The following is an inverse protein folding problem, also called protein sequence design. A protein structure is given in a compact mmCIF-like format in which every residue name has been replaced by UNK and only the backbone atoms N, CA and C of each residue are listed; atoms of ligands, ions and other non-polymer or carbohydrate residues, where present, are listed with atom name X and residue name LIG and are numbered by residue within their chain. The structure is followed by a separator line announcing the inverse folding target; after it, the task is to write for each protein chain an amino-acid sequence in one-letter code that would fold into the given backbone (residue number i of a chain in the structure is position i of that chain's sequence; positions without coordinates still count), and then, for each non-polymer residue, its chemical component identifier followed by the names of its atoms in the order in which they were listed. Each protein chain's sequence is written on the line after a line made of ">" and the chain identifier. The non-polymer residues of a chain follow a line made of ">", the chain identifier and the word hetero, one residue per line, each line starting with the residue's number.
data_IF_382434665369
#
_entry.id   IF_382434665369
#
_cell.length_a   1.000
_cell.length_b   1.000
_cell.length_c   1.000
_cell.angle_alpha   90.00
_cell.angle_beta   90.00
_cell.angle_gamma   90.00
#
_symmetry.space_group_name_H-M   'P 1'
#
loop_
_entity.id
_entity.type
_entity.pdbx_description
1 polymer ?
#
# COMPACT_ATOMS: atom_id res chain seq x y z
N UNK A 1 16.32 -9.09 -1.29
CA UNK A 1 16.25 -8.70 -2.22
C UNK A 1 14.85 -7.58 -2.15
N UNK A 2 14.34 -6.49 -2.22
CA UNK A 2 13.22 -5.69 -2.07
C UNK A 2 12.43 -5.55 -3.61
N UNK A 3 10.90 -6.45 -3.27
CA UNK A 3 10.11 -5.59 -4.52
C UNK A 3 8.91 -4.69 -4.21
N UNK A 4 9.01 -3.51 -4.75
CA UNK A 4 7.82 -2.42 -4.68
C UNK A 4 6.52 -2.74 -5.53
N UNK A 5 5.15 -2.84 -4.39
CA UNK A 5 4.48 -3.13 -5.17
C UNK A 5 3.31 -2.01 -5.27
N UNK A 6 2.81 -1.18 -6.25
CA UNK A 6 1.88 0.01 -6.28
C UNK A 6 0.66 -0.81 -5.82
N UNK A 7 -0.09 -0.09 -5.12
CA UNK A 7 -1.67 -0.29 -5.11
C UNK A 7 -2.43 0.67 -5.62
N UNK A 8 -3.50 0.44 -6.74
CA UNK A 8 -4.09 1.72 -6.53
C UNK A 8 -5.98 1.45 -6.97
N UNK A 9 -6.78 2.47 -6.13
CA UNK A 9 -8.03 2.03 -6.45
C UNK A 9 -8.54 2.62 -8.21
N UNK A 10 -9.37 1.85 -8.53
CA UNK A 10 -9.81 1.97 -9.78
C UNK A 10 -11.22 1.92 -9.60
N UNK A 11 -11.99 2.79 -10.52
CA UNK A 11 -13.09 2.55 -11.11
C UNK A 11 -13.24 1.29 -11.67
N UNK A 12 -14.83 0.69 -12.20
CA UNK A 12 -15.02 -0.47 -13.12
C UNK A 12 -14.61 0.05 -14.39
N UNK A 13 -14.00 1.18 -14.79
CA UNK A 13 -13.27 1.14 -16.24
C UNK A 13 -11.30 1.26 -15.89
N UNK A 14 -11.41 0.95 -15.21
CA UNK A 14 -9.67 0.75 -14.92
C UNK A 14 -9.75 3.20 -14.47
N UNK A 15 -10.27 3.50 -14.10
CA UNK A 15 -9.58 4.64 -13.92
C UNK A 15 -9.44 4.75 -12.59
N UNK A 16 -8.39 5.56 -12.24
CA UNK A 16 -7.85 5.99 -10.97
C UNK A 16 -8.60 6.76 -10.06
N UNK A 17 -9.01 6.72 -9.02
CA UNK A 17 -10.08 7.02 -8.17
C UNK A 17 -9.13 8.35 -7.10
N UNK A 18 -8.57 9.33 -7.41
CA UNK A 18 -7.98 10.66 -7.00
C UNK A 18 -8.26 10.82 -5.42
N UNK A 19 -9.57 10.38 -4.74
CA UNK A 19 -9.93 10.71 -4.20
C UNK A 19 -10.24 10.13 -2.94
N UNK A 20 -9.65 8.37 -3.16
CA UNK A 20 -10.08 7.56 -2.33
C UNK A 20 -8.97 7.38 -1.39
N UNK A 21 -9.28 7.61 -0.15
CA UNK A 21 -8.42 7.27 1.21
C UNK A 21 -8.76 6.06 1.97
N UNK A 22 -9.23 5.34 1.04
CA UNK A 22 -9.61 3.70 2.06
C UNK A 22 -8.63 3.33 2.90
N UNK A 23 -9.15 2.33 4.12
CA UNK A 23 -7.73 1.68 5.22
C UNK A 23 -7.94 0.53 3.82
N UNK A 24 -6.66 -0.45 3.93
CA UNK A 24 -6.26 -1.33 3.16
C UNK A 24 -5.42 -2.20 4.66
N UNK A 25 -5.54 -3.63 4.08
CA UNK A 25 -4.47 -4.42 5.61
C UNK A 25 -3.99 -5.82 4.33
N UNK A 26 -3.06 -5.70 4.62
CA UNK A 26 -1.87 -6.36 3.90
C UNK A 26 -1.46 -7.58 4.55
N UNK A 27 -1.65 -8.76 3.45
CA UNK A 27 -1.03 -10.27 4.25
C UNK A 27 -0.32 -10.88 2.93
N UNK A 28 1.07 -11.22 3.37
CA UNK A 28 2.08 -11.57 2.86
C UNK A 28 2.55 -13.29 3.26
N UNK A 29 2.39 -14.29 1.76
CA UNK A 29 2.94 -15.48 2.05
C UNK A 29 3.74 -16.03 1.24
N UNK A 30 4.25 -17.07 1.18
CA UNK A 30 5.55 -17.60 0.78
C UNK A 30 6.83 -17.20 1.01
N UNK A 31 7.49 -17.07 0.08
CA UNK A 31 8.88 -16.58 -0.28
C UNK A 31 9.22 -15.29 0.39
N UNK A 32 8.31 -14.64 0.96
CA UNK A 32 8.45 -12.70 0.74
C UNK A 32 7.74 -12.72 2.52
N UNK A 33 8.38 -12.03 3.06
CA UNK A 33 7.71 -11.26 4.35
C UNK A 33 7.33 -9.59 4.26
N UNK A 34 5.98 -9.40 4.94
CA UNK A 34 5.67 -7.85 4.61
C UNK A 34 7.05 -6.97 5.37
N UNK A 35 7.64 -5.84 4.84
CA UNK A 35 8.19 -5.07 4.94
C UNK A 35 7.42 -3.55 5.55
N UNK A 36 7.00 -2.99 4.56
CA UNK A 36 6.41 -1.46 4.82
C UNK A 36 5.36 -1.28 4.27
N UNK A 37 4.55 -0.70 4.13
CA UNK A 37 3.91 0.17 3.62
C UNK A 37 4.38 1.65 3.37
N UNK A 38 4.04 2.37 2.53
CA UNK A 38 3.51 4.18 2.67
C UNK A 38 2.48 4.50 0.94
N UNK A 39 1.76 5.58 1.84
CA UNK A 39 1.37 6.03 1.04
C UNK A 39 1.49 7.27 0.02
N UNK A 40 2.42 8.21 1.00
CA UNK A 40 3.18 9.36 0.52
C UNK A 40 2.48 10.49 1.27
N UNK A 41 1.49 10.38 2.00
CA UNK A 41 1.00 11.52 2.70
C UNK A 41 1.75 12.26 3.95
N UNK A 42 2.20 13.54 3.27
CA UNK A 42 3.10 13.98 4.26
C UNK A 42 2.35 14.02 6.25
N UNK A 43 1.27 14.24 6.18
CA UNK A 43 0.76 14.09 7.33
C UNK A 43 0.54 13.22 8.19
N UNK A 44 0.22 11.78 7.15
CA UNK A 44 0.29 10.78 8.05
C UNK A 44 0.85 10.03 9.05
N UNK A 45 0.32 9.84 10.79
CA UNK A 45 1.17 9.13 11.35
C UNK A 45 0.97 7.62 11.51
N UNK A 46 0.35 6.71 10.55
CA UNK A 46 0.46 5.85 10.11
C UNK A 46 2.02 5.02 10.59
N UNK A 47 1.71 4.03 10.92
CA UNK A 47 3.29 3.21 11.23
C UNK A 47 3.84 2.21 9.59
N UNK A 48 4.68 2.48 9.37
CA UNK A 48 5.20 1.64 7.97
C UNK A 48 5.30 0.76 8.17
N UNK A 49 5.74 -0.26 9.50
CA UNK A 49 5.78 -1.24 9.79
C UNK A 49 4.81 -2.11 9.47
N UNK A 50 3.36 -1.56 10.18
CA UNK A 50 2.09 -1.84 10.57
C UNK A 50 1.56 -2.69 8.94
N UNK A 51 0.69 -3.79 8.79
CA UNK A 51 0.23 -4.24 7.87
C UNK A 51 -0.82 -3.14 7.08
N UNK A 52 -1.29 -2.71 7.39
CA UNK A 52 -2.56 -1.60 7.11
C UNK A 52 -2.08 0.32 7.06
N UNK A 53 -2.90 0.82 6.16
CA UNK A 53 -2.21 2.16 5.81
C UNK A 53 -3.38 2.66 5.03
N UNK A 54 -4.16 3.59 5.26
CA UNK A 54 -5.10 4.32 4.13
C UNK A 54 -4.60 4.69 3.08
N UNK A 55 -5.17 4.89 1.96
CA UNK A 55 -4.75 5.52 0.61
C UNK A 55 -4.52 6.25 0.71
N UNK A 56 -3.68 7.28 -0.20
CA UNK A 56 -3.58 8.74 -0.29
C UNK A 56 -3.51 8.68 -1.86
N UNK A 57 -4.59 9.57 -1.96
CA UNK A 57 -5.13 10.23 -3.99
C UNK A 57 -5.11 8.53 -4.38
N UNK A 58 -5.46 7.72 -3.85
CA UNK A 58 -6.27 6.13 -4.38
C UNK A 58 -5.19 5.52 -4.58
N UNK A 59 -4.03 5.71 -4.08
CA UNK A 59 -2.68 4.75 -3.82
C UNK A 59 -1.95 5.02 -2.73
N UNK A 60 -0.78 3.59 -3.19
CA UNK A 60 0.01 3.54 -1.93
C UNK A 60 1.05 2.75 -2.76
N UNK A 61 2.79 2.24 -1.80
CA UNK A 61 3.51 1.40 -2.51
C UNK A 61 3.46 0.42 -0.82
N UNK A 62 3.31 -1.18 -1.02
CA UNK A 62 3.54 -1.97 -0.46
C UNK A 62 4.79 -2.84 -0.48
N UNK A 63 6.11 -2.74 0.33
CA UNK A 63 7.23 -3.12 0.17
C UNK A 63 7.28 -4.64 0.64
N UNK A 64 7.56 -5.41 0.07
CA UNK A 64 7.96 -6.62 0.33
C UNK A 64 9.55 -7.29 0.08
N UNK A 65 9.45 -7.87 1.34
CA UNK A 65 11.51 -8.52 1.32
C UNK A 65 11.34 -10.60 1.00
N UNK A 66 12.53 -10.56 0.03
CA UNK A 66 12.58 -12.07 0.18
C UNK A 66 13.03 -12.77 1.24
N UNK A 67 12.45 -13.71 1.79
CA UNK A 67 12.66 -14.25 3.20
C UNK A 67 14.27 -14.86 3.16
#
# INVERSE_FOLDING_TARGET
>A
DLAFITVSLTDKNGTLCPDADHSLEFKVTGAATFNSVCNGDATSLEVFTEPTMKLFHGQLVVVVQAS
#
